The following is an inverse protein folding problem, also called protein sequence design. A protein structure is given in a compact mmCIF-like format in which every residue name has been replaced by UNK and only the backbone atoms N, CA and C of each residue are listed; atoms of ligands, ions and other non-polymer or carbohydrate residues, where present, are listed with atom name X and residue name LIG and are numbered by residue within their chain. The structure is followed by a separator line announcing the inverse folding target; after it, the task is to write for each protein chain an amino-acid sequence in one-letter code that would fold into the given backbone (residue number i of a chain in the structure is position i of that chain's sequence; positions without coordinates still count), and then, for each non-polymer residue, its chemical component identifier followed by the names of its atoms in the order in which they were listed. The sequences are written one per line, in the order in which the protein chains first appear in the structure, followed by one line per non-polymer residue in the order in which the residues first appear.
data_IF_676616595035
#
_entry.id   IF_676616595035
#
_cell.length_a   1.000
_cell.length_b   1.000
_cell.length_c   1.000
_cell.angle_alpha   90.00
_cell.angle_beta   90.00
_cell.angle_gamma   90.00
#
_symmetry.space_group_name_H-M   'P 1'
#
loop_
_entity.id
_entity.type
_entity.pdbx_description
1 polymer ?
#
# COMPACT_ATOMS: atom_id res chain seq x y z
N UNK A 1 -1.37 11.64 -7.96
CA UNK A 1 -0.81 11.35 -6.40
C UNK A 1 -1.42 10.85 -5.35
N UNK A 2 -1.16 9.54 -4.43
CA UNK A 2 -1.89 8.99 -3.79
C UNK A 2 -1.87 9.83 -2.24
N UNK A 3 -2.09 10.36 -1.63
CA UNK A 3 -2.19 10.93 -0.53
C UNK A 3 -2.64 9.84 1.02
N UNK A 4 -1.66 9.55 1.32
CA UNK A 4 -1.75 8.64 2.89
C UNK A 4 -1.85 10.50 3.70
N UNK A 5 -3.68 9.89 4.17
CA UNK A 5 -3.83 11.13 5.03
C UNK A 5 -4.24 10.63 6.20
N UNK A 6 -4.85 9.89 6.68
CA UNK A 6 -5.32 9.02 7.99
C UNK A 6 -4.50 7.66 8.52
N UNK A 7 -4.19 7.22 9.52
CA UNK A 7 -3.66 5.90 10.18
C UNK A 7 -2.41 5.42 9.81
N UNK A 8 -2.15 4.77 10.89
CA UNK A 8 -0.16 4.09 11.09
C UNK A 8 -0.18 3.09 10.73
N UNK A 9 -1.53 2.59 9.67
CA UNK A 9 -1.37 1.00 9.53
C UNK A 9 -0.63 -0.04 9.50
N UNK A 10 -0.50 -0.98 9.39
CA UNK A 10 0.21 -2.18 9.54
C UNK A 10 1.30 -2.81 8.38
N UNK A 11 2.67 -2.96 8.32
CA UNK A 11 3.19 -3.30 7.05
C UNK A 11 4.11 -4.95 7.54
N UNK A 12 4.08 -5.67 6.78
CA UNK A 12 4.92 -7.06 7.37
C UNK A 12 4.16 -7.79 9.07
N UNK A 13 3.00 -7.26 9.66
CA UNK A 13 2.66 -7.46 10.98
C UNK A 13 2.89 -7.09 12.14
N UNK A 14 3.81 -5.98 11.25
CA UNK A 14 3.88 -4.98 12.07
C UNK A 14 3.54 -3.16 12.28
N UNK A 15 2.94 -2.41 13.51
CA UNK A 15 2.55 -1.34 13.12
C UNK A 15 3.25 -0.34 12.90
N UNK A 16 2.90 0.22 11.73
CA UNK A 16 4.02 1.62 11.45
C UNK A 16 3.81 2.80 12.26
N UNK A 17 3.21 2.86 13.11
CA UNK A 17 2.94 4.12 14.17
C UNK A 17 4.01 3.24 15.44
N UNK A 18 4.35 1.89 15.46
CA UNK A 18 5.50 1.67 16.81
C UNK A 18 6.77 1.74 16.41
N UNK A 19 7.24 1.97 15.01
CA UNK A 19 8.66 1.77 14.19
C UNK A 19 9.17 2.99 13.97
N UNK A 20 8.42 4.46 13.93
CA UNK A 20 8.83 5.59 13.82
C UNK A 20 9.32 5.14 12.22
N UNK A 21 8.85 4.31 11.12
CA UNK A 21 8.65 3.93 9.97
C UNK A 21 7.12 4.10 9.09
N UNK A 22 6.26 5.13 9.68
CA UNK A 22 4.77 5.43 9.74
C UNK A 22 4.55 5.56 8.03
N UNK A 23 5.44 6.26 6.67
CA UNK A 23 5.58 5.91 5.34
C UNK A 23 6.25 5.50 4.60
N UNK A 24 7.93 5.06 5.29
CA UNK A 24 8.87 4.76 4.22
C UNK A 24 9.68 4.09 5.60
N UNK A 25 10.55 2.89 5.04
CA UNK A 25 11.68 2.39 5.77
C UNK A 25 13.13 3.00 5.74
N UNK A 26 13.32 2.96 7.73
CA UNK A 26 14.77 4.08 7.56
C UNK A 26 16.15 3.52 6.73
N UNK A 27 15.73 2.38 6.32
CA UNK A 27 16.92 1.93 5.55
C UNK A 27 17.15 3.10 4.26
N UNK A 28 16.71 3.66 3.83
CA UNK A 28 16.40 3.98 2.54
C UNK A 28 16.94 5.78 3.13
N UNK A 29 16.86 5.72 4.69
CA UNK A 29 17.54 7.38 4.61
C UNK A 29 19.07 7.33 5.69
N UNK A 30 19.48 5.78 5.07
CA UNK A 30 21.46 6.15 5.78
C UNK A 30 22.10 7.18 4.73
N UNK A 31 22.21 8.67 5.82
CA UNK A 31 22.80 9.81 5.31
C UNK A 31 24.37 9.48 4.91
N UNK A 32 24.85 7.93 5.22
CA UNK A 32 26.18 8.10 5.36
C UNK A 32 26.44 7.59 3.46
N UNK A 33 25.16 7.46 2.88
CA UNK A 33 25.85 6.69 0.91
C UNK A 33 25.10 7.62 0.19
N UNK A 34 26.30 8.53 -0.79
CA UNK A 34 26.49 9.31 -1.22
C UNK A 34 25.51 9.35 -2.34
N UNK A 35 25.28 8.13 -2.30
CA UNK A 35 24.06 8.28 -3.99
C UNK A 35 22.96 8.22 -3.32
N UNK A 36 22.10 8.31 -1.91
CA UNK A 36 20.92 8.28 -1.73
C UNK A 36 19.52 9.22 -2.10
N UNK A 37 20.12 10.21 -2.82
CA UNK A 37 19.55 11.18 -3.58
C UNK A 37 19.22 10.54 -5.43
N UNK A 38 20.38 9.86 -5.47
CA UNK A 38 20.50 9.34 -7.09
C UNK A 38 19.45 8.43 -6.91
N UNK A 39 19.72 7.31 -6.07
CA UNK A 39 19.00 5.97 -5.97
C UNK A 39 17.16 6.44 -5.90
N UNK A 40 17.14 7.02 -5.17
CA UNK A 40 15.39 8.00 -4.69
C UNK A 40 15.13 8.25 -5.88
N UNK A 41 15.81 9.29 -6.58
CA UNK A 41 15.58 9.77 -7.91
C UNK A 41 15.15 8.64 -9.25
N UNK A 42 16.24 7.42 -9.67
CA UNK A 42 15.64 6.50 -10.12
C UNK A 42 15.46 5.16 -10.70
N UNK A 43 14.77 4.89 -8.96
CA UNK A 43 14.23 3.78 -8.74
C UNK A 43 12.82 4.19 -8.94
N UNK A 44 12.78 3.14 -10.20
CA UNK A 44 11.19 3.27 -10.40
C UNK A 44 10.30 2.60 -9.81
N UNK A 45 9.00 3.61 -9.54
CA UNK A 45 7.66 2.96 -8.26
C UNK A 45 7.24 2.33 -8.90
N UNK A 46 7.20 1.10 -8.27
CA UNK A 46 6.21 0.05 -9.25
C UNK A 46 4.85 0.56 -8.32
N UNK A 47 4.10 0.98 -8.89
CA UNK A 47 2.72 1.69 -8.63
C UNK A 47 1.88 0.96 -8.91
N UNK A 48 0.42 0.40 -8.65
CA UNK A 48 0.18 0.89 -7.22
C UNK A 48 0.45 -0.59 -6.18
N UNK A 49 1.20 -0.48 -5.27
CA UNK A 49 0.93 -1.44 -4.32
C UNK A 49 0.34 -0.88 -2.60
N UNK A 50 -0.72 -1.02 -2.66
CA UNK A 50 -2.03 -0.34 -1.67
C UNK A 50 -1.49 -1.66 -0.38
N UNK A 51 -1.47 -0.80 1.11
CA UNK A 51 -1.67 -1.76 1.91
C UNK A 51 -0.39 -2.18 2.79
N UNK A 52 0.95 -1.96 2.34
CA UNK A 52 2.10 -1.54 2.67
C UNK A 52 2.88 -0.53 2.23
N UNK A 53 3.60 -0.24 3.53
CA UNK A 53 4.82 1.17 3.60
C UNK A 53 5.34 1.37 2.17
N UNK A 54 5.98 2.12 2.05
CA UNK A 54 6.30 2.76 0.68
C UNK A 54 8.15 2.23 0.89
N UNK A 55 8.78 1.43 -0.19
CA UNK A 55 10.32 0.95 -0.69
C UNK A 55 10.40 -0.06 0.71
N UNK A 56 8.97 -1.39 1.12
CA UNK A 56 8.91 -1.83 1.93
C UNK A 56 9.85 -3.00 1.11
N UNK A 57 10.23 -3.18 0.60
CA UNK A 57 11.21 -4.04 -0.84
C UNK A 57 11.58 -3.02 -2.11
N UNK A 58 12.71 -3.36 -2.42
CA UNK A 58 14.59 -2.84 -3.39
C UNK A 58 14.49 -3.98 -3.91
N UNK A 59 15.14 -4.04 -4.95
CA UNK A 59 16.04 -5.03 -6.08
C UNK A 59 15.87 -4.07 -7.11
N UNK A 60 16.57 -4.94 -8.24
CA UNK A 60 17.09 -5.00 -9.73
C UNK A 60 15.87 -5.43 -10.36
N UNK A 61 15.31 -6.52 -10.06
CA UNK A 61 14.46 -6.76 -10.32
C UNK A 61 12.75 -6.45 -9.71
N UNK A 62 11.59 -6.65 -10.38
CA UNK A 62 10.49 -6.39 -9.81
C UNK A 62 9.41 -7.30 -10.71
N UNK A 63 8.39 -7.43 -10.16
CA UNK A 63 7.12 -7.89 -10.56
C UNK A 63 5.73 -7.28 -9.55
N UNK A 64 5.15 -7.09 -10.07
CA UNK A 64 3.79 -6.08 -9.75
C UNK A 64 2.68 -6.93 -10.82
N UNK A 65 1.83 -7.40 -9.93
CA UNK A 65 0.40 -7.35 -9.97
C UNK A 65 -0.85 -7.01 -9.31
N UNK A 66 -1.62 -6.48 -9.60
CA UNK A 66 -2.96 -5.83 -9.66
C UNK A 66 -4.16 -6.12 -10.14
N UNK A 67 -5.21 -6.71 -9.34
CA UNK A 67 -6.45 -7.27 -9.74
C UNK A 67 -7.60 -6.32 -9.02
N UNK A 68 -8.90 -5.95 -9.49
CA UNK A 68 -9.36 -5.12 -9.05
C UNK A 68 -10.84 -5.23 -9.74
N UNK A 69 -11.60 -5.37 -8.61
CA UNK A 69 -12.99 -5.67 -9.46
C UNK A 69 -13.99 -4.49 -8.68
N UNK A 70 -14.36 -3.85 -9.83
CA UNK A 70 -15.57 -2.88 -9.60
C UNK A 70 -16.76 -3.24 -9.85
N UNK A 71 -17.68 -2.69 -8.78
CA UNK A 71 -19.22 -3.19 -9.16
C UNK A 71 -19.71 -1.71 -8.86
N UNK A 72 -21.30 -1.35 -9.41
CA UNK A 72 -22.30 -0.49 -8.86
C UNK A 72 -22.74 -1.23 -7.40
N UNK A 73 -22.43 -0.20 -6.31
CA UNK A 73 -22.66 -0.50 -4.84
C UNK A 73 -23.87 0.14 -4.92
N UNK A 74 -24.84 1.12 -5.01
CA UNK A 74 -25.69 2.09 -5.05
C UNK A 74 -25.80 2.76 -5.92
N UNK A 75 -26.81 2.44 -6.83
CA UNK A 75 -27.51 3.24 -7.76
C UNK A 75 -28.04 4.20 -7.42
N UNK A 76 -28.85 4.51 -6.88
CA UNK A 76 -29.54 5.55 -6.49
C UNK A 76 -29.91 5.56 -4.50
N UNK A 77 -29.66 6.65 -4.15
CA UNK A 77 -29.72 7.37 -2.54
C UNK A 77 -30.03 8.21 -2.39
N UNK A 78 -31.52 8.67 -1.63
CA UNK A 78 -32.19 9.90 -1.11
C UNK A 78 -31.84 9.93 0.37
N UNK A 79 -31.26 10.90 0.74
CA UNK A 79 -30.76 11.42 2.20
C UNK A 79 -31.55 12.27 2.78
N UNK A 80 -32.29 12.01 3.38
CA UNK A 80 -33.11 13.41 3.94
C UNK A 80 -32.81 14.64 4.92
N UNK A 81 -31.40 13.85 5.44
CA UNK A 81 -31.10 14.83 6.96
C UNK A 81 -29.64 14.72 7.03
N UNK A 82 -29.26 15.57 7.36
CA UNK A 82 -29.37 16.52 7.32
C UNK A 82 -29.64 17.96 6.06
N UNK A 83 -29.49 17.37 4.98
CA UNK A 83 -29.77 18.15 3.80
C UNK A 83 -30.50 16.95 2.90
N UNK A 84 -31.49 17.32 1.94
CA UNK A 84 -32.08 16.78 1.36
C UNK A 84 -30.96 16.75 0.03
N UNK A 85 -30.39 15.85 -0.33
CA UNK A 85 -29.59 15.34 -1.53
C UNK A 85 -29.98 14.05 -1.87
N UNK A 86 -29.84 13.92 -3.61
CA UNK A 86 -30.02 12.70 -4.18
C UNK A 86 -28.59 12.18 -4.51
N UNK A 87 -28.14 11.30 -3.86
CA UNK A 87 -26.52 10.65 -4.59
C UNK A 87 -26.78 8.78 -5.45
N UNK A 88 -26.30 9.52 -6.85
CA UNK A 88 -26.53 8.41 -7.57
C UNK A 88 -24.76 7.34 -7.98
N UNK A 89 -24.79 6.45 -8.31
CA UNK A 89 -23.49 6.33 -9.03
C UNK A 89 -22.19 5.98 -8.00
N UNK A 90 -22.47 5.28 -6.63
CA UNK A 90 -21.90 5.14 -5.79
C UNK A 90 -21.36 3.63 -6.51
N UNK A 91 -20.27 3.77 -6.08
CA UNK A 91 -19.48 2.26 -7.35
C UNK A 91 -18.28 1.86 -5.76
N UNK A 92 -18.88 0.70 -5.44
CA UNK A 92 -17.76 -0.14 -4.58
C UNK A 92 -16.68 -0.65 -5.45
N UNK A 93 -15.49 -0.83 -4.72
CA UNK A 93 -14.50 -2.19 -5.76
C UNK A 93 -14.13 -2.54 -4.80
N UNK A 94 -13.14 -3.66 -5.02
CA UNK A 94 -12.49 -5.10 -4.13
C UNK A 94 -11.27 -4.85 -4.75
N UNK A 95 -10.35 -4.99 -4.53
CA UNK A 95 -8.65 -5.02 -5.09
C UNK A 95 -7.83 -6.09 -4.27
N UNK A 96 -6.65 -6.50 -5.04
CA UNK A 96 -5.84 -7.69 -4.53
C UNK A 96 -4.46 -6.75 -5.55
N UNK A 97 -3.64 -6.61 -4.78
CA UNK A 97 -2.36 -6.05 -4.93
C UNK A 97 -1.02 -7.31 -4.80
N UNK A 98 -0.30 -7.64 -5.71
CA UNK A 98 0.65 -9.12 -5.29
C UNK A 98 1.73 -8.07 -5.81
N UNK A 99 3.54 -7.98 -5.34
CA UNK A 99 4.16 -7.49 -5.94
C UNK A 99 5.50 -8.28 -5.26
N UNK A 100 6.85 -8.47 -5.63
CA UNK A 100 7.77 -8.47 -5.19
C UNK A 100 8.89 -8.02 -6.05
N UNK A 101 10.22 -7.69 -5.07
CA UNK A 101 11.39 -7.17 -5.38
C UNK A 101 12.55 -7.82 -5.18
N UNK A 102 13.70 -8.10 -5.42
CA UNK A 102 14.85 -9.11 -5.63
C UNK A 102 15.85 -8.03 -6.54
N UNK A 103 17.29 -8.93 -5.90
CA UNK A 103 18.40 -8.88 -6.44
C UNK A 103 18.79 -10.28 -7.19
N UNK A 104 18.81 -11.00 -6.39
CA UNK A 104 19.11 -12.50 -6.56
C UNK A 104 17.72 -13.70 -6.06
N UNK A 105 17.55 -14.48 -6.81
CA UNK A 105 16.88 -15.62 -6.65
C UNK A 105 16.80 -16.28 -5.74
N UNK A 106 17.64 -16.64 -4.81
CA UNK A 106 18.24 -16.96 -3.68
C UNK A 106 17.37 -16.20 -2.48
N UNK A 107 17.05 -15.24 -2.73
CA UNK A 107 16.18 -14.19 -1.28
C UNK A 107 14.72 -15.24 -1.17
N UNK A 108 14.47 -15.72 -2.25
CA UNK A 108 13.05 -16.44 -2.18
C UNK A 108 13.36 -17.90 -1.33
N UNK A 109 14.47 -18.23 -1.12
CA UNK A 109 14.63 -19.74 -0.70
C UNK A 109 15.33 -19.97 0.55
N UNK A 110 15.96 -18.52 0.78
CA UNK A 110 17.53 -18.40 1.73
C UNK A 110 17.12 -17.06 2.46
N UNK A 111 16.90 -16.87 3.58
CA UNK A 111 16.89 -15.87 4.80
C UNK A 111 18.00 -15.22 5.06
N UNK A 112 18.97 -15.75 4.73
CA UNK A 112 20.02 -15.04 4.61
C UNK A 112 20.36 -13.75 4.00
N UNK A 113 20.26 -14.22 2.90
CA UNK A 113 20.15 -13.43 1.63
C UNK A 113 19.54 -11.92 1.24
N UNK A 114 18.45 -12.18 2.55
CA UNK A 114 17.29 -11.27 3.00
C UNK A 114 18.25 -10.24 3.80
N UNK A 115 18.71 -11.43 5.07
CA UNK A 115 19.41 -10.36 6.23
C UNK A 115 20.57 -9.73 5.63
N UNK A 116 21.33 -10.14 4.80
CA UNK A 116 22.39 -9.61 4.08
C UNK A 116 21.96 -8.15 3.08
N UNK A 117 20.97 -8.48 2.91
CA UNK A 117 20.11 -6.97 1.96
C UNK A 117 19.90 -6.07 3.12
N UNK A 118 18.66 -6.30 3.91
CA UNK A 118 17.77 -5.58 4.92
C UNK A 118 18.19 -5.62 6.09
N UNK A 119 19.74 -6.15 7.10
CA UNK A 119 19.83 -6.21 7.84
C UNK A 119 19.03 -7.09 9.40
N UNK A 120 20.03 -7.42 9.90
CA UNK A 120 19.83 -9.15 10.22
C UNK A 120 18.88 -8.61 11.43
N UNK A 121 18.20 -7.21 11.73
CA UNK A 121 17.04 -7.31 12.60
C UNK A 121 15.45 -7.26 11.68
N UNK A 122 15.46 -8.14 11.27
CA UNK A 122 14.07 -8.88 10.14
C UNK A 122 13.39 -9.87 10.90
N UNK A 123 11.96 -9.57 10.48
CA UNK A 123 11.40 -10.57 11.29
C UNK A 123 11.74 -12.08 10.69
N UNK A 124 11.27 -13.22 11.30
CA UNK A 124 11.20 -14.36 10.77
C UNK A 124 10.83 -14.98 9.67
N UNK A 125 9.32 -13.98 9.11
CA UNK A 125 8.44 -14.58 8.06
C UNK A 125 8.95 -13.36 6.98
N UNK A 126 9.90 -12.78 7.02
CA UNK A 126 9.91 -11.57 5.89
C UNK A 126 10.28 -12.28 4.54
N UNK A 127 10.11 -11.63 3.56
CA UNK A 127 10.20 -12.72 1.76
C UNK A 127 10.11 -11.03 1.17
N UNK A 128 11.00 -11.81 -0.10
CA UNK A 128 10.88 -10.66 -1.06
C UNK A 128 9.33 -10.45 -1.53
N UNK A 129 8.07 -10.92 -1.44
CA UNK A 129 6.82 -10.87 -1.66
C UNK A 129 6.51 -9.89 -0.82
N UNK A 130 4.93 -8.88 -1.32
CA UNK A 130 4.27 -8.31 -0.44
C UNK A 130 2.92 -8.74 -1.13
N UNK A 131 1.88 -8.96 -0.47
CA UNK A 131 0.71 -9.16 -0.74
C UNK A 131 0.07 -8.23 0.23
N UNK A 132 -1.08 -7.27 -0.69
CA UNK A 132 -2.42 -6.87 0.01
C UNK A 132 -3.82 -7.09 -0.70
N UNK A 133 -4.95 -6.68 0.05
CA UNK A 133 -6.33 -6.81 -0.49
C UNK A 133 -7.04 -5.58 0.17
N UNK A 134 -7.71 -5.23 -0.16
CA UNK A 134 -8.71 -4.24 0.17
C UNK A 134 -10.39 -4.14 -0.51
N UNK A 135 -10.76 -2.67 0.34
CA UNK A 135 -11.56 -2.42 -0.73
C UNK A 135 -12.15 -1.06 -0.82
N UNK A 136 -12.86 -0.46 -1.19
CA UNK A 136 -13.31 1.07 -1.31
C UNK A 136 -14.55 0.95 -2.10
N UNK A 137 -15.17 2.70 -1.88
CA UNK A 137 -15.97 3.23 -2.47
C UNK A 137 -15.94 4.51 -3.26
N UNK A 138 -16.44 4.89 -4.15
CA UNK A 138 -16.50 5.89 -4.49
C UNK A 138 -17.30 6.82 -4.89
N UNK A 139 -17.80 8.04 -4.26
CA UNK A 139 -18.78 9.11 -3.72
C UNK A 139 -18.69 10.25 -4.26
N UNK A 140 -19.88 10.33 -5.40
CA UNK A 140 -19.81 11.77 -6.33
C UNK A 140 -20.71 12.83 -5.52
N UNK A 141 -20.02 13.55 -4.51
CA UNK A 141 -20.79 14.09 -3.88
C UNK A 141 -19.90 15.61 -3.88
N UNK A 142 -20.40 16.32 -4.84
CA UNK A 142 -19.78 17.97 -5.22
C UNK A 142 -18.29 17.61 -5.87
N UNK A 143 -17.36 16.84 -5.25
CA UNK A 143 -16.70 16.27 -6.01
C UNK A 143 -16.39 14.99 -5.63
N UNK A 144 -15.54 14.09 -6.66
CA UNK A 144 -15.24 12.54 -6.43
C UNK A 144 -14.76 12.29 -4.94
N UNK A 145 -14.85 11.70 -4.30
CA UNK A 145 -14.47 11.24 -3.33
C UNK A 145 -14.25 9.63 -3.03
N UNK A 146 -12.83 9.19 -2.68
CA UNK A 146 -12.51 7.78 -2.97
C UNK A 146 -11.63 7.36 -1.38
N UNK A 147 -12.64 6.31 -0.43
CA UNK A 147 -11.83 5.99 0.85
C UNK A 147 -11.81 4.57 -0.13
N UNK A 148 -10.77 4.26 0.79
CA UNK A 148 -10.34 3.10 0.57
C UNK A 148 -9.61 2.29 1.95
N UNK A 149 -9.97 1.06 2.41
CA UNK A 149 -9.20 0.21 3.45
C UNK A 149 -8.09 -0.35 2.71
N UNK A 150 -7.23 -0.53 3.20
CA UNK A 150 -5.85 -1.98 2.32
C UNK A 150 -5.55 -2.72 3.59
N UNK A 151 -4.94 -4.29 3.65
CA UNK A 151 -4.44 -4.70 4.49
C UNK A 151 -3.33 -5.82 3.93
N UNK A 152 -2.32 -5.21 4.55
CA UNK A 152 -1.62 -6.47 4.35
C UNK A 152 -1.73 -8.00 4.53
N UNK A 153 -1.49 -9.00 3.55
CA UNK A 153 -1.81 -10.13 3.75
C UNK A 153 -0.38 -11.06 3.91
N UNK A 154 -0.40 -11.38 5.09
CA UNK A 154 0.64 -12.07 5.44
C UNK A 154 0.40 -13.57 5.51
N UNK A 155 1.85 -14.85 6.08
CA UNK A 155 1.20 -15.63 6.83
C UNK A 155 0.74 -16.28 7.73
N UNK A 156 1.05 -14.70 9.03
CA UNK A 156 0.27 -14.72 9.75
C UNK A 156 -1.76 -14.51 9.84
N UNK A 157 -1.89 -13.95 8.43
CA UNK A 157 -3.42 -13.36 8.49
C UNK A 157 -2.98 -12.04 8.01
N UNK A 158 -4.51 -11.41 8.12
CA UNK A 158 -4.19 -10.03 7.29
C UNK A 158 -3.98 -9.21 8.61
N UNK A 159 -3.57 -8.09 8.57
CA UNK A 159 -3.11 -7.00 9.29
C UNK A 159 -3.72 -5.50 9.79
N UNK A 160 -3.86 -4.52 10.41
CA UNK A 160 -4.46 -3.83 10.41
C UNK A 160 -4.61 -2.93 9.19
N UNK A 161 -5.99 -2.01 8.77
CA UNK A 161 -6.36 -1.36 7.76
C UNK A 161 -5.42 -0.50 7.64
N UNK A 162 -4.85 0.06 6.61
CA UNK A 162 -4.60 1.33 6.04
C UNK A 162 -5.66 2.10 5.39
N UNK A 163 -6.29 3.23 6.00
CA UNK A 163 -6.84 4.40 5.26
C UNK A 163 -6.28 5.27 4.56
N UNK A 164 -6.99 4.99 3.54
CA UNK A 164 -6.87 6.17 2.32
C UNK A 164 -7.85 7.30 1.68
N UNK A 165 -7.96 8.30 1.67
CA UNK A 165 -8.95 9.15 1.09
C UNK A 165 -8.62 10.20 0.06
N UNK A 166 -9.07 9.95 -0.69
CA UNK A 166 -8.81 10.96 -1.81
C UNK A 166 -9.78 11.98 -2.32
N UNK A 167 -9.76 13.03 -2.75
CA UNK A 167 -10.70 14.21 -3.32
C UNK A 167 -9.88 14.70 -4.51
N UNK A 168 -10.73 14.54 -5.64
CA UNK A 168 -10.09 15.57 -6.72
C UNK A 168 -11.04 15.23 -8.38
N UNK A 169 -10.89 15.92 -9.32
CA UNK A 169 -11.25 15.01 -10.66
C UNK A 169 -10.20 14.07 -11.55
N UNK A 170 -9.27 13.97 -11.26
CA UNK A 170 -8.44 12.79 -12.02
C UNK A 170 -8.52 11.72 -11.35
N UNK A 171 -9.01 11.15 -12.43
CA UNK A 171 -9.63 9.29 -11.81
C UNK A 171 -9.46 8.66 -13.15
#
# INVERSE_FOLDING_TARGET
MQNWLLGTGSTNGVNDGDTNEARWRNVILDSQNKSLLQDIYFSEFAYPLRGARFSERFGTNVALANLEFRFPLIQYLQVGFPFKMTLGNILGHVFMDIGAAWDDKREFEDFAYLQAKYGNNLPNKFSPWVRSVGYGIKLPIFMLWRIEAAYDWTDSGFSKPQWYLSIGYDW
#
